data_IF_330849207796
#
_entry.id   IF_330849207796
#
_cell.length_a   1.000
_cell.length_b   1.000
_cell.length_c   1.000
_cell.angle_alpha   90.00
_cell.angle_beta   90.00
_cell.angle_gamma   90.00
#
_symmetry.space_group_name_H-M   'P 1'
#
loop_
_entity.id
_entity.type
_entity.pdbx_description
1 polymer ?
#
# COMPACT_ATOMS: atom_id res chain seq x y z
N UNK A 1 -17.23 0.98 -35.55
CA UNK A 1 -17.56 0.49 -34.96
C UNK A 1 -17.05 -0.14 -33.43
N UNK A 2 -15.59 0.03 -33.70
CA UNK A 2 -14.66 -0.16 -32.76
C UNK A 2 -14.87 0.84 -31.47
N UNK A 3 -15.28 1.78 -31.55
CA UNK A 3 -15.71 2.94 -30.40
C UNK A 3 -16.36 2.38 -29.52
N UNK A 4 -17.69 1.90 -29.57
CA UNK A 4 -18.46 0.94 -28.75
C UNK A 4 -17.69 0.27 -28.03
N UNK A 5 -17.09 -0.82 -28.25
CA UNK A 5 -16.34 -1.70 -27.77
C UNK A 5 -15.34 -1.26 -26.53
N UNK A 6 -14.58 0.06 -27.11
CA UNK A 6 -13.61 0.80 -26.27
C UNK A 6 -14.36 1.08 -25.04
N UNK A 7 -15.54 1.94 -25.38
CA UNK A 7 -16.45 2.38 -24.29
C UNK A 7 -16.82 1.17 -22.95
N UNK A 8 -17.23 0.02 -23.76
CA UNK A 8 -17.72 -1.27 -22.69
C UNK A 8 -16.21 -1.50 -21.73
N UNK A 9 -15.57 -1.61 -22.42
CA UNK A 9 -13.97 -2.31 -22.10
C UNK A 9 -13.64 -1.14 -20.57
N UNK A 10 -13.76 0.19 -20.72
CA UNK A 10 -13.11 1.07 -20.08
C UNK A 10 -14.23 1.10 -18.66
N UNK A 11 -15.66 0.43 -18.37
CA UNK A 11 -16.42 0.58 -17.86
C UNK A 11 -16.10 -0.82 -16.86
N UNK A 12 -15.57 -1.41 -17.60
CA UNK A 12 -15.80 -3.13 -16.96
C UNK A 12 -14.40 -2.76 -16.08
N UNK A 13 -12.91 -2.31 -16.23
CA UNK A 13 -12.22 -1.80 -15.31
C UNK A 13 -12.48 -0.76 -14.37
N UNK A 14 -13.05 0.69 -14.68
CA UNK A 14 -13.52 0.91 -13.58
C UNK A 14 -14.33 0.62 -12.47
N UNK A 15 -15.26 -0.38 -12.91
CA UNK A 15 -16.43 -1.33 -12.08
C UNK A 15 -15.58 -2.16 -11.07
N UNK A 16 -14.33 -2.68 -12.03
CA UNK A 16 -13.48 -3.57 -11.10
C UNK A 16 -12.84 -2.90 -9.94
N UNK A 17 -11.98 -2.09 -10.45
CA UNK A 17 -11.10 -1.21 -8.94
C UNK A 17 -12.78 -0.60 -7.96
N UNK A 18 -13.54 -0.39 -8.00
CA UNK A 18 -14.88 0.25 -7.10
C UNK A 18 -15.04 -0.89 -6.73
N UNK A 19 -15.27 -2.52 -7.19
CA UNK A 19 -15.55 -3.51 -6.68
C UNK A 19 -14.70 -4.22 -5.36
N UNK A 20 -13.59 -4.25 -5.89
CA UNK A 20 -12.54 -4.40 -5.06
C UNK A 20 -11.84 -3.26 -3.73
N UNK A 21 -12.09 -1.73 -3.76
CA UNK A 21 -12.27 -0.89 -2.85
C UNK A 21 -13.55 -1.15 -2.24
N UNK A 22 -14.20 -1.51 -2.63
CA UNK A 22 -15.86 -2.10 -1.36
C UNK A 22 -15.72 -3.04 -0.88
N UNK A 23 -15.03 -4.06 -1.85
CA UNK A 23 -14.53 -5.47 -0.97
C UNK A 23 -13.40 -4.98 0.27
N UNK A 24 -12.64 -4.54 0.11
CA UNK A 24 -11.55 -4.17 1.27
C UNK A 24 -12.57 -3.39 2.19
N UNK A 25 -13.16 -2.11 1.82
CA UNK A 25 -14.02 -1.60 2.78
C UNK A 25 -15.30 -2.54 3.55
N UNK A 26 -15.28 -3.40 2.98
CA UNK A 26 -16.38 -4.67 3.03
C UNK A 26 -15.83 -5.38 4.52
N UNK A 27 -14.30 -5.82 4.15
CA UNK A 27 -13.36 -6.79 4.77
C UNK A 27 -13.32 -5.91 6.54
N UNK A 28 -12.59 -4.96 5.97
CA UNK A 28 -12.43 -3.89 7.15
C UNK A 28 -13.52 -3.82 8.61
N UNK A 29 -14.90 -3.07 7.74
CA UNK A 29 -16.22 -3.02 8.56
C UNK A 29 -16.49 -4.79 9.10
N UNK A 30 -16.11 -5.68 8.24
CA UNK A 30 -16.47 -7.01 9.12
C UNK A 30 -15.39 -7.35 9.68
N UNK A 31 -14.48 -7.49 9.42
CA UNK A 31 -13.05 -7.61 10.75
C UNK A 31 -13.04 -6.67 11.82
N UNK A 32 -14.07 -5.55 12.12
CA UNK A 32 -13.61 -4.30 12.91
C UNK A 32 -14.75 -5.15 13.70
N UNK A 33 -16.07 -5.61 13.20
CA UNK A 33 -16.99 -5.99 13.86
C UNK A 33 -16.94 -7.32 14.49
N UNK A 34 -16.40 -8.67 13.80
CA UNK A 34 -15.75 -9.53 14.50
C UNK A 34 -14.79 -9.55 15.96
N UNK A 35 -14.10 -8.50 15.94
CA UNK A 35 -13.53 -8.10 16.54
C UNK A 35 -14.04 -7.34 18.07
N UNK A 36 -14.79 -6.26 17.67
CA UNK A 36 -16.01 -6.39 18.25
C UNK A 36 -16.93 -7.04 19.16
N UNK A 37 -17.15 -8.33 18.45
CA UNK A 37 -18.20 -9.19 19.19
C UNK A 37 -16.91 -10.13 20.25
N UNK A 38 -15.92 -10.44 19.82
CA UNK A 38 -14.97 -11.09 20.35
C UNK A 38 -14.40 -10.36 21.99
N UNK A 39 -14.49 -8.71 21.61
CA UNK A 39 -14.24 -8.16 22.68
C UNK A 39 -15.29 -8.36 23.50
N UNK A 40 -16.38 -7.90 23.34
CA UNK A 40 -17.64 -7.69 24.09
C UNK A 40 -18.03 -9.36 24.77
N UNK A 41 -17.26 -10.37 24.31
CA UNK A 41 -17.66 -11.65 24.34
C UNK A 41 -16.74 -11.95 25.78
N UNK A 42 -15.71 -11.61 25.72
CA UNK A 42 -14.61 -11.49 26.66
C UNK A 42 -14.86 -10.34 27.88
N UNK A 43 -15.77 -9.01 27.58
CA UNK A 43 -15.84 -8.41 28.73
C UNK A 43 -17.01 -9.38 28.82
N UNK A 44 -18.06 -9.93 29.20
CA UNK A 44 -19.25 -10.92 29.50
C UNK A 44 -18.36 -11.63 30.50
N UNK A 45 -17.41 -12.18 30.37
CA UNK A 45 -16.88 -13.35 30.76
C UNK A 45 -16.61 -13.07 32.12
N UNK A 46 -15.70 -11.43 31.85
CA UNK A 46 -15.22 -10.36 32.95
C UNK A 46 -15.82 -9.99 34.15
N UNK A 47 -17.36 -10.27 33.63
CA UNK A 47 -18.52 -9.06 34.43
C UNK A 47 -18.75 -10.57 35.92
N UNK A 48 -18.15 -11.33 35.85
CA UNK A 48 -18.61 -12.38 36.65
C UNK A 48 -17.20 -12.26 37.89
N UNK A 49 -15.98 -11.77 37.69
CA UNK A 49 -15.13 -11.62 38.70
C UNK A 49 -15.11 -10.33 39.14
N UNK A 50 -15.56 -10.17 40.68
CA UNK A 50 -16.27 -8.77 41.24
C UNK A 50 -14.17 -8.28 41.00
N UNK A 51 -14.17 -7.06 41.08
CA UNK A 51 -13.28 -5.96 41.93
C UNK A 51 -13.65 -4.64 41.33
N UNK A 52 -14.50 -3.85 41.44
CA UNK A 52 -14.23 -2.24 42.03
C UNK A 52 -13.50 -0.87 41.25
N UNK A 53 -12.80 -1.62 40.07
CA UNK A 53 -12.37 -0.28 39.56
C UNK A 53 -12.78 0.01 38.06
N UNK A 54 -13.62 1.41 38.08
CA UNK A 54 -14.52 1.78 36.90
C UNK A 54 -12.96 2.26 36.45
N UNK A 55 -12.56 1.49 35.59
CA UNK A 55 -11.41 1.81 34.51
C UNK A 55 -12.28 2.73 33.48
N UNK A 56 -11.99 4.03 32.95
CA UNK A 56 -12.75 4.74 31.96
C UNK A 56 -12.41 4.45 30.64
N UNK A 57 -13.17 3.45 30.53
CA UNK A 57 -13.00 2.40 28.83
C UNK A 57 -13.99 3.51 28.13
N UNK A 58 -13.01 3.93 27.20
CA UNK A 58 -13.79 4.44 26.20
C UNK A 58 -14.71 3.72 25.34
N UNK A 59 -15.87 3.85 24.86
CA UNK A 59 -16.54 3.04 24.72
C UNK A 59 -16.19 2.21 23.12
N UNK A 60 -15.26 1.13 22.97
CA UNK A 60 -15.33 0.59 22.07
C UNK A 60 -15.96 0.76 21.09
N UNK A 61 -16.94 1.04 21.14
CA UNK A 61 -18.06 1.44 20.06
C UNK A 61 -17.86 2.71 19.36
N UNK A 62 -17.96 3.59 19.99
CA UNK A 62 -17.21 5.33 18.96
C UNK A 62 -15.77 4.91 17.93
N UNK A 63 -14.81 3.83 18.97
CA UNK A 63 -13.60 3.53 17.72
C UNK A 63 -14.61 2.53 16.53
N UNK A 64 -14.86 1.97 16.36
CA UNK A 64 -15.86 1.04 15.19
C UNK A 64 -16.68 2.09 14.57
N UNK A 65 -17.50 2.99 15.47
CA UNK A 65 -18.08 3.49 14.63
C UNK A 65 -17.18 4.36 13.92
N UNK A 66 -16.04 5.31 14.79
CA UNK A 66 -15.39 6.34 13.69
C UNK A 66 -14.40 5.14 12.62
N UNK A 67 -14.09 3.72 12.98
CA UNK A 67 -13.35 3.52 11.39
C UNK A 67 -14.52 3.46 10.20
N UNK A 68 -15.69 2.75 10.83
CA UNK A 68 -16.99 2.59 9.98
C UNK A 68 -16.62 4.05 8.89
N UNK A 69 -17.54 4.64 9.58
CA UNK A 69 -17.08 6.25 9.54
C UNK A 69 -16.45 7.04 8.02
N UNK A 70 -14.97 6.68 8.46
CA UNK A 70 -13.67 7.32 8.12
C UNK A 70 -14.00 6.16 6.47
N UNK A 71 -14.23 4.71 6.69
CA UNK A 71 -14.25 3.72 5.61
C UNK A 71 -15.30 4.26 4.14
N UNK A 72 -16.55 4.85 5.04
CA UNK A 72 -17.38 5.13 4.38
C UNK A 72 -17.47 6.90 3.59
N UNK A 73 -16.56 7.41 4.69
CA UNK A 73 -15.93 8.77 3.68
C UNK A 73 -15.01 8.79 2.61
N UNK A 74 -13.92 7.67 2.92
CA UNK A 74 -12.82 7.74 2.35
C UNK A 74 -13.85 6.67 0.47
N UNK A 75 -14.58 6.21 0.99
CA UNK A 75 -15.36 5.80 -0.62
C UNK A 75 -15.70 6.56 -1.42
N UNK A 76 -16.91 7.79 -0.90
CA UNK A 76 -17.70 8.46 -1.22
C UNK A 76 -16.34 9.49 -1.60
N UNK A 77 -15.22 9.93 -1.26
CA UNK A 77 -14.51 10.72 -1.28
C UNK A 77 -13.95 10.33 -3.01
N UNK A 78 -13.85 8.71 -3.22
CA UNK A 78 -12.87 8.50 -4.19
C UNK A 78 -13.70 8.27 -5.24
N UNK A 79 -15.02 8.31 -4.93
CA UNK A 79 -16.64 8.05 -6.31
C UNK A 79 -16.75 9.76 -6.84
N UNK A 80 -16.70 10.31 -5.57
CA UNK A 80 -16.88 11.89 -6.41
C UNK A 80 -15.74 12.33 -6.94
N UNK A 81 -14.40 12.00 -6.79
CA UNK A 81 -13.04 12.60 -7.45
C UNK A 81 -13.47 12.11 -8.80
N UNK A 82 -13.62 10.65 -8.90
CA UNK A 82 -13.87 10.22 -10.50
C UNK A 82 -14.96 10.71 -11.10
N UNK A 83 -15.92 10.83 -10.42
CA UNK A 83 -17.22 11.71 -11.39
C UNK A 83 -16.65 13.20 -11.73
N UNK A 84 -15.87 13.80 -11.13
CA UNK A 84 -15.53 15.20 -11.18
C UNK A 84 -14.72 14.73 -12.99
N UNK A 85 -13.58 14.05 -12.24
CA UNK A 85 -12.80 14.15 -13.48
C UNK A 85 -13.39 13.24 -14.27
N UNK A 86 -14.52 12.25 -14.96
CA UNK A 86 -15.01 11.93 -15.96
C UNK A 86 -16.03 13.23 -16.48
N UNK A 87 -16.34 14.14 -15.86
CA UNK A 87 -17.40 15.07 -16.35
C UNK A 87 -16.22 16.69 -16.71
N UNK A 88 -14.90 16.68 -16.62
CA UNK A 88 -13.99 17.64 -17.64
C UNK A 88 -13.66 16.61 -18.35
N UNK A 89 -13.69 14.75 -18.62
CA UNK A 89 -13.05 14.52 -19.88
C UNK A 89 -13.92 14.86 -20.64
N UNK A 90 -15.23 14.49 -20.73
CA UNK A 90 -16.94 14.64 -21.53
C UNK A 90 -16.53 16.06 -21.97
N UNK A 91 -16.01 17.09 -21.29
CA UNK A 91 -16.17 18.71 -21.82
C UNK A 91 -15.23 18.84 -22.98
N UNK A 92 -14.02 18.05 -23.16
CA UNK A 92 -13.08 18.29 -24.10
C UNK A 92 -13.68 17.81 -25.37
N UNK A 93 -12.82 18.48 -26.33
CA UNK A 93 -13.09 18.48 -27.74
C UNK A 93 -12.27 16.79 -28.29
N UNK A 94 -13.29 16.18 -28.67
CA UNK A 94 -13.06 14.44 -29.33
C UNK A 94 -11.94 14.73 -29.58
N UNK A 95 -10.91 15.15 -30.41
CA UNK A 95 -9.77 14.90 -31.13
C UNK A 95 -8.77 14.98 -29.35
N UNK A 96 -8.92 16.19 -28.62
CA UNK A 96 -7.94 15.95 -27.47
C UNK A 96 -7.73 15.17 -26.47
N UNK A 97 -9.35 14.65 -26.54
CA UNK A 97 -9.78 13.37 -25.25
C UNK A 97 -9.40 12.23 -26.09
N UNK A 98 -9.04 11.86 -27.41
CA UNK A 98 -8.71 10.70 -28.07
C UNK A 98 -7.23 10.44 -27.86
N UNK A 99 -6.56 11.53 -27.96
CA UNK A 99 -5.01 11.70 -27.45
C UNK A 99 -5.10 11.64 -25.83
N UNK A 100 -5.79 11.72 -24.81
CA UNK A 100 -5.58 12.15 -23.84
C UNK A 100 -5.77 10.59 -23.22
N UNK A 101 -6.48 9.36 -23.79
CA UNK A 101 -7.11 8.52 -23.84
C UNK A 101 -6.03 7.63 -24.36
N UNK A 102 -5.41 8.05 -25.25
CA UNK A 102 -4.13 7.03 -26.16
C UNK A 102 -2.65 7.49 -25.15
N UNK A 103 -2.65 8.72 -24.84
CA UNK A 103 -1.93 8.96 -23.60
C UNK A 103 -1.78 8.18 -22.24
N UNK A 104 -2.69 7.92 -21.47
CA UNK A 104 -3.44 7.01 -20.52
C UNK A 104 -3.06 5.43 -20.72
N UNK A 105 -3.00 5.28 -21.95
CA UNK A 105 -3.09 3.93 -22.03
C UNK A 105 -1.53 3.58 -22.22
N UNK A 106 -0.12 5.05 -22.61
CA UNK A 106 1.24 4.40 -22.78
C UNK A 106 1.60 4.49 -21.38
N UNK A 107 1.09 5.89 -20.46
CA UNK A 107 1.47 5.96 -19.30
C UNK A 107 0.46 4.42 -18.20
N UNK A 108 -0.04 4.20 -18.52
CA UNK A 108 -0.48 2.74 -17.51
C UNK A 108 0.12 1.20 -18.08
N UNK A 109 0.97 1.64 -19.12
CA UNK A 109 2.15 0.65 -19.84
C UNK A 109 3.57 0.71 -18.79
N UNK A 110 3.58 2.05 -18.60
CA UNK A 110 4.69 2.30 -18.33
C UNK A 110 5.08 2.00 -16.94
N UNK A 111 6.56 1.93 -16.67
CA UNK A 111 7.11 1.70 -14.75
C UNK A 111 7.35 2.24 -13.91
N UNK A 112 6.09 3.19 -14.20
CA UNK A 112 5.78 4.51 -12.89
C UNK A 112 4.74 4.00 -11.70
N UNK A 113 4.88 3.79 -11.05
CA UNK A 113 4.29 3.95 -9.84
C UNK A 113 2.71 4.33 -10.15
N UNK A 114 1.58 3.83 -9.56
CA UNK A 114 0.36 4.15 -9.18
C UNK A 114 0.32 5.36 -8.83
N UNK A 115 0.12 5.88 -7.88
CA UNK A 115 0.64 7.49 -7.59
C UNK A 115 1.32 8.46 -8.78
N UNK A 116 2.26 7.83 -9.26
CA UNK A 116 3.14 8.86 -10.19
C UNK A 116 1.97 8.88 -11.52
N UNK A 117 1.34 7.46 -11.91
CA UNK A 117 0.66 7.67 -13.13
C UNK A 117 -0.29 8.57 -12.93
N UNK A 118 -1.01 8.82 -11.44
CA UNK A 118 -2.47 9.25 -11.34
C UNK A 118 -2.10 10.52 -11.57
N UNK A 119 -0.71 11.36 -10.78
CA UNK A 119 0.06 12.72 -10.49
C UNK A 119 0.40 13.04 -12.60
N UNK A 120 0.50 11.96 -12.72
CA UNK A 120 1.20 12.55 -14.55
C UNK A 120 -0.07 12.58 -15.38
N UNK A 121 -1.15 11.66 -15.24
CA UNK A 121 -2.27 11.63 -15.90
C UNK A 121 -2.62 12.95 -15.34
N UNK A 122 -3.08 13.38 -13.94
CA UNK A 122 -3.71 14.51 -13.32
C UNK A 122 -2.70 15.85 -14.02
N UNK A 123 -1.52 15.73 -14.19
CA UNK A 123 -1.02 17.20 -15.10
C UNK A 123 -1.22 17.08 -16.56
N UNK A 124 -1.05 16.14 -17.20
CA UNK A 124 -1.68 16.18 -18.43
C UNK A 124 -2.98 16.22 -19.10
N UNK A 125 -3.98 15.76 -18.06
CA UNK A 125 -5.37 16.38 -18.38
C UNK A 125 -5.37 17.46 -18.14
N UNK A 126 -4.75 18.16 -17.19
CA UNK A 126 -5.11 19.74 -16.41
C UNK A 126 -3.93 20.52 -18.35
N UNK A 127 -3.13 20.19 -18.72
CA UNK A 127 -2.49 20.51 -19.85
C UNK A 127 -3.83 20.65 -20.85
N UNK A 128 -4.45 19.42 -21.19
CA UNK A 128 -5.58 19.32 -22.43
C UNK A 128 -6.55 20.29 -22.11
N UNK A 129 -6.98 20.43 -20.92
CA UNK A 129 -7.87 21.30 -20.80
C UNK A 129 -7.46 22.79 -21.02
N UNK A 130 -6.26 23.19 -20.68
CA UNK A 130 -6.17 24.37 -21.05
C UNK A 130 -6.00 24.67 -22.36
N UNK A 131 -5.43 23.81 -23.00
CA UNK A 131 -5.46 23.67 -24.82
C UNK A 131 -7.09 24.08 -24.93
N UNK A 132 -7.65 22.86 -24.73
CA UNK A 132 -9.36 23.04 -25.22
C UNK A 132 -9.66 24.54 -24.80
N UNK A 133 -9.36 24.89 -23.46
CA UNK A 133 -10.32 26.11 -23.30
C UNK A 133 -9.70 27.42 -24.00
N UNK A 134 -8.47 27.44 -25.00
CA UNK A 134 -7.34 28.40 -25.48
C UNK A 134 -7.79 27.96 -26.85
N UNK A 135 -8.66 26.96 -27.27
CA UNK A 135 -9.08 26.41 -29.08
C UNK A 135 -7.88 26.12 -29.48
N UNK A 136 -6.85 25.34 -28.49
CA UNK A 136 -5.38 24.75 -29.45
C UNK A 136 -6.04 23.42 -29.91
N UNK A 137 -4.89 23.17 -30.94
CA UNK A 137 -5.07 21.82 -31.66
C UNK A 137 -3.78 20.80 -30.84
N UNK A 138 -4.77 19.59 -30.67
CA UNK A 138 -3.72 18.47 -30.24
C UNK A 138 -2.05 18.72 -30.88
N UNK A 139 -2.41 18.84 -32.38
CA UNK A 139 -0.54 18.99 -32.80
C UNK A 139 -0.20 20.05 -31.97
N UNK A 140 -0.75 21.31 -31.50
CA UNK A 140 0.01 21.85 -30.82
C UNK A 140 0.56 21.93 -29.64
N UNK A 141 -0.51 21.16 -28.79
CA UNK A 141 0.53 20.43 -27.13
C UNK A 141 1.09 19.43 -27.45
N UNK A 142 1.08 18.45 -28.30
CA UNK A 142 1.90 16.86 -28.32
C UNK A 142 2.87 16.89 -29.37
N UNK A 143 3.02 17.78 -30.09
CA UNK A 143 3.61 17.69 -31.57
C UNK A 143 2.92 16.96 -32.41
N UNK A 144 4.00 16.55 -33.66
CA UNK A 144 3.82 15.56 -34.64
C UNK A 144 3.63 14.18 -33.68
N UNK A 145 4.41 13.60 -32.88
CA UNK A 145 4.82 12.26 -32.17
C UNK A 145 4.24 12.17 -31.30
N UNK A 146 2.34 12.00 -30.70
CA UNK A 146 2.61 11.03 -29.24
C UNK A 146 2.92 10.58 -28.11
N UNK A 147 3.92 9.24 -29.00
CA UNK A 147 4.59 8.05 -28.46
C UNK A 147 5.93 9.15 -27.66
N UNK A 148 6.62 10.01 -28.47
CA UNK A 148 7.22 11.23 -28.14
C UNK A 148 7.47 11.97 -26.81
N UNK A 149 6.23 12.67 -26.92
CA UNK A 149 5.44 13.25 -25.62
C UNK A 149 5.84 12.50 -24.83
N UNK A 150 4.70 11.26 -24.81
CA UNK A 150 4.72 10.40 -23.85
C UNK A 150 5.70 10.01 -23.04
N UNK A 151 6.42 9.37 -23.69
CA UNK A 151 8.15 9.20 -23.37
C UNK A 151 8.84 10.23 -22.72
N UNK A 152 8.83 11.32 -23.32
CA UNK A 152 9.51 12.52 -22.28
C UNK A 152 8.68 12.83 -21.11
N UNK A 153 7.37 13.09 -21.15
CA UNK A 153 6.21 13.23 -20.10
C UNK A 153 6.94 12.07 -18.71
N UNK A 154 6.94 11.03 -19.51
CA UNK A 154 7.42 9.55 -18.31
C UNK A 154 8.72 9.77 -17.78
N UNK A 155 9.65 10.41 -18.65
CA UNK A 155 11.16 10.80 -17.94
C UNK A 155 11.28 12.01 -17.03
N UNK A 156 10.37 12.72 -17.75
CA UNK A 156 10.83 13.37 -16.18
C UNK A 156 10.35 13.21 -15.07
N UNK A 157 8.70 12.58 -15.42
CA UNK A 157 8.45 12.46 -13.86
C UNK A 157 8.60 11.20 -12.96
N UNK A 158 10.01 10.38 -13.94
CA UNK A 158 10.79 8.98 -13.71
C UNK A 158 11.49 9.63 -12.33
N UNK A 159 11.64 8.37 -11.60
CA UNK A 159 12.07 8.27 -10.24
C UNK A 159 13.81 8.71 -10.33
N UNK A 160 14.50 9.39 -10.73
CA UNK A 160 15.78 8.94 -10.66
C UNK A 160 16.79 8.29 -10.17
N UNK A 161 16.14 7.76 -8.81
CA UNK A 161 17.14 6.52 -7.99
C UNK A 161 16.27 5.60 -7.52
N UNK A 162 15.59 4.71 -8.38
CA UNK A 162 14.96 3.67 -8.00
C UNK A 162 15.55 2.50 -6.76
N UNK A 163 16.65 2.53 -7.11
CA UNK A 163 17.31 1.82 -5.63
C UNK A 163 16.90 2.81 -4.59
N UNK A 164 17.49 3.60 -4.14
CA UNK A 164 17.18 4.52 -3.46
C UNK A 164 16.03 4.66 -2.78
N UNK A 165 14.59 4.74 -3.56
CA UNK A 165 13.63 4.63 -3.13
C UNK A 165 12.82 3.01 -2.68
N UNK A 166 13.24 2.26 -2.84
CA UNK A 166 13.16 0.64 -2.94
C UNK A 166 13.85 0.85 -1.26
N UNK A 167 14.72 1.00 -1.02
CA UNK A 167 15.46 0.72 0.66
C UNK A 167 14.77 2.12 1.59
N UNK A 168 14.35 3.07 0.52
CA UNK A 168 13.56 3.78 1.87
C UNK A 168 12.15 3.15 2.22
N UNK A 169 11.44 2.49 1.22
CA UNK A 169 10.07 1.64 1.01
C UNK A 169 10.58 0.46 2.01
N UNK A 170 11.13 -0.01 1.81
CA UNK A 170 12.56 -1.62 3.06
C UNK A 170 12.14 -0.74 4.58
N UNK A 171 12.63 0.50 5.07
CA UNK A 171 13.18 1.18 5.93
C UNK A 171 11.75 1.10 6.56
N UNK A 172 10.68 1.99 5.74
CA UNK A 172 9.65 2.38 6.06
C UNK A 172 9.02 0.98 6.67
N UNK A 173 8.65 -0.07 5.86
CA UNK A 173 7.60 -1.46 6.07
C UNK A 173 8.97 -2.50 7.19
N UNK A 174 9.98 -2.18 7.46
CA UNK A 174 10.49 -2.80 8.63
C UNK A 174 10.31 -2.11 9.52
N UNK A 175 10.55 -0.37 10.01
CA UNK A 175 9.20 0.40 11.28
C UNK A 175 8.22 -0.53 11.08
N UNK A 176 7.56 -0.32 10.48
CA UNK A 176 6.08 -1.01 10.39
C UNK A 176 5.73 -2.26 11.20
N UNK A 177 6.43 -3.20 10.54
CA UNK A 177 6.65 -4.20 11.10
C UNK A 177 7.00 -4.70 12.48
N UNK A 178 8.31 -3.81 12.99
CA UNK A 178 8.28 -3.69 14.62
C UNK A 178 7.79 -3.11 15.34
N UNK A 179 6.26 -2.04 14.97
CA UNK A 179 5.59 -1.39 15.46
C UNK A 179 4.97 -2.82 15.95
N UNK A 180 4.09 -3.01 14.45
CA UNK A 180 2.87 -3.89 14.60
C UNK A 180 3.74 -5.02 15.26
N UNK A 181 4.28 -5.64 15.56
CA UNK A 181 4.96 -6.69 16.11
C UNK A 181 4.73 -6.50 17.45
N UNK A 182 5.41 -5.56 18.09
CA UNK A 182 5.41 -5.29 19.63
C UNK A 182 3.87 -5.35 20.07
N UNK A 183 3.09 -4.37 19.72
CA UNK A 183 1.73 -4.05 19.71
C UNK A 183 0.89 -5.83 19.63
N UNK A 184 1.05 -6.49 19.01
CA UNK A 184 0.23 -7.90 19.01
C UNK A 184 1.37 -8.88 19.86
N UNK A 185 2.91 -8.55 20.44
CA UNK A 185 2.86 -9.44 21.28
C UNK A 185 2.38 -8.78 22.41
N UNK A 186 2.84 -7.54 22.92
CA UNK A 186 1.93 -6.95 24.12
C UNK A 186 0.46 -7.29 24.09
N UNK A 187 -0.42 -7.27 23.30
CA UNK A 187 -1.60 -7.78 22.97
C UNK A 187 -1.95 -9.34 23.47
N UNK A 188 -1.27 -10.08 22.80
CA UNK A 188 -1.38 -11.76 22.83
C UNK A 188 -0.49 -11.98 24.66
N UNK A 189 0.10 -11.23 25.09
CA UNK A 189 0.63 -11.81 26.10
C UNK A 189 -0.08 -10.98 27.73
N UNK A 190 -0.35 -9.72 27.26
CA UNK A 190 -1.55 -9.29 28.07
C UNK A 190 -0.30 -8.07 28.80
N UNK A 191 0.91 -8.16 28.38
CA UNK A 191 1.92 -6.78 29.14
C UNK A 191 1.69 -5.82 28.41
N UNK A 192 2.58 -4.55 29.03
CA UNK A 192 2.42 -3.02 28.24
C UNK A 192 3.04 -3.35 27.72
N UNK A 193 3.20 -2.18 26.41
CA UNK A 193 3.68 -2.07 24.83
C UNK A 193 5.64 -2.12 25.70
N UNK A 194 6.02 -1.50 26.40
CA UNK A 194 7.13 -0.96 27.10
C UNK A 194 7.56 -2.32 27.43
N UNK A 195 7.34 -3.37 27.96
CA UNK A 195 7.33 -4.63 28.38
C UNK A 195 7.46 -5.79 27.45
N UNK A 196 6.75 -5.71 25.64
CA UNK A 196 6.92 -6.19 25.04
C UNK A 196 8.37 -6.95 24.60
N UNK A 197 8.73 -7.97 24.69
CA UNK A 197 9.82 -8.74 24.31
C UNK A 197 9.78 -8.84 22.71
N UNK A 198 10.68 -8.87 21.68
CA UNK A 198 10.51 -9.51 20.60
C UNK A 198 11.88 -10.99 20.36
N UNK A 199 11.45 -12.09 19.93
CA UNK A 199 12.26 -12.98 19.78
C UNK A 199 13.12 -12.08 18.77
N UNK A 200 14.45 -12.48 18.28
CA UNK A 200 15.75 -12.09 17.61
C UNK A 200 14.78 -12.73 15.81
N UNK A 201 14.52 -13.52 16.02
CA UNK A 201 14.03 -14.52 15.01
C UNK A 201 13.34 -13.50 14.38
N UNK A 202 12.10 -13.45 14.75
CA UNK A 202 10.96 -12.32 14.30
C UNK A 202 11.28 -11.17 14.01
N UNK A 203 12.56 -10.38 14.55
CA UNK A 203 13.14 -9.33 14.10
C UNK A 203 14.22 -9.48 12.59
N UNK A 204 14.77 -10.90 12.43
CA UNK A 204 14.84 -11.05 11.63
C UNK A 204 13.90 -11.42 10.32
N UNK A 205 12.98 -12.13 10.31
CA UNK A 205 11.92 -12.57 9.67
C UNK A 205 11.20 -11.22 9.37
N UNK A 206 11.20 -10.27 10.01
CA UNK A 206 10.37 -8.84 9.55
C UNK A 206 11.53 -8.20 8.62
N UNK A 207 12.37 -7.99 8.84
CA UNK A 207 14.36 -7.23 7.87
C UNK A 207 14.11 -8.10 6.65
N UNK A 208 14.18 -9.35 6.45
CA UNK A 208 14.19 -10.54 5.44
C UNK A 208 12.42 -9.86 4.73
N UNK A 209 11.59 -9.74 5.21
CA UNK A 209 10.39 -9.44 4.67
C UNK A 209 10.23 -8.13 4.47
N UNK A 210 10.99 -6.92 4.43
CA UNK A 210 10.72 -5.61 4.61
C UNK A 210 12.09 -5.44 3.33
N UNK A 211 13.12 -6.44 3.35
CA UNK A 211 14.11 -5.96 2.48
C UNK A 211 14.05 -6.69 1.22
N UNK A 212 13.82 -7.91 1.40
CA UNK A 212 13.72 -8.84 -0.20
C UNK A 212 12.54 -8.80 -0.53
N UNK A 213 11.46 -9.64 0.27
CA UNK A 213 10.45 -9.99 -0.36
C UNK A 213 9.35 -8.00 -0.96
N UNK A 214 9.00 -7.63 0.07
CA UNK A 214 8.81 -6.84 -0.25
C UNK A 214 8.94 -5.88 -1.85
N UNK A 215 10.26 -5.59 -1.94
CA UNK A 215 11.27 -5.05 -3.08
C UNK A 215 11.02 -6.02 -4.31
N UNK A 216 11.24 -7.46 -3.89
CA UNK A 216 10.71 -8.23 -4.91
C UNK A 216 9.42 -8.17 -5.44
N UNK A 217 8.67 -8.33 -4.45
CA UNK A 217 6.81 -8.37 -4.52
C UNK A 217 6.34 -6.86 -5.71
N UNK A 218 7.02 -5.94 -5.47
CA UNK A 218 7.02 -4.55 -6.12
C UNK A 218 7.17 -5.15 -7.22
N UNK A 219 8.98 -5.52 -7.16
CA UNK A 219 9.47 -5.33 -9.01
C UNK A 219 8.25 -6.46 -9.66
N UNK A 220 7.51 -7.43 -9.41
CA UNK A 220 6.94 -8.13 -10.15
C UNK A 220 5.30 -8.15 -10.38
N UNK A 221 5.36 -6.96 -9.28
CA UNK A 221 3.44 -6.36 -9.23
C UNK A 221 3.75 -5.24 -11.25
N UNK A 222 4.76 -4.58 -11.12
CA UNK A 222 5.23 -3.65 -12.23
C UNK A 222 4.61 -4.93 -13.52
N UNK A 223 5.08 -5.73 -13.80
CA UNK A 223 5.05 -7.47 -14.85
C UNK A 223 3.71 -7.53 -14.95
N UNK A 224 2.92 -7.86 -13.58
CA UNK A 224 1.99 -8.57 -13.46
C UNK A 224 0.85 -7.74 -14.00
N UNK A 225 0.43 -6.13 -13.51
CA UNK A 225 -0.74 -5.51 -14.43
C UNK A 225 -0.58 -5.80 -15.08
N UNK A 226 -0.28 -6.02 -16.24
CA UNK A 226 0.24 -5.56 -17.97
C UNK A 226 -1.15 -6.33 -18.49
N UNK A 227 -1.46 -7.65 -18.54
CA UNK A 227 -2.08 -8.45 -18.51
C UNK A 227 -3.84 -8.27 -18.76
N UNK A 228 -4.16 -8.16 -20.00
CA UNK A 228 -5.04 -7.29 -20.59
C UNK A 228 -6.64 -7.83 -20.54
N UNK A 229 -6.53 -9.52 -20.38
CA UNK A 229 -7.17 -10.16 -21.21
C UNK A 229 -8.34 -11.15 -20.10
N UNK A 230 -8.35 -10.71 -18.94
CA UNK A 230 -9.51 -11.12 -18.32
C UNK A 230 -9.65 -12.25 -17.50
N UNK A 231 -8.21 -12.90 -17.74
CA UNK A 231 -7.43 -14.36 -16.75
C UNK A 231 -6.82 -13.33 -15.91
N UNK A 232 -6.99 -14.25 -15.00
CA UNK A 232 -6.01 -14.31 -13.53
C UNK A 232 -4.68 -13.74 -13.98
N UNK A 233 -4.06 -12.73 -13.49
CA UNK A 233 -2.63 -12.06 -14.15
C UNK A 233 -1.39 -13.07 -13.32
N UNK A 234 -1.02 -13.93 -14.27
CA UNK A 234 0.18 -14.82 -13.76
C UNK A 234 0.90 -13.92 -12.83
N UNK A 235 0.89 -13.05 -12.90
CA UNK A 235 2.14 -12.33 -11.63
C UNK A 235 1.16 -12.39 -10.98
N UNK A 236 0.10 -12.23 -9.96
CA UNK A 236 -0.97 -12.44 -8.77
C UNK A 236 -0.71 -13.72 -8.14
N UNK A 237 -0.41 -14.80 -8.94
CA UNK A 237 0.15 -16.33 -8.57
C UNK A 237 1.63 -16.15 -8.40
N UNK A 238 2.01 -15.45 -9.19
CA UNK A 238 3.78 -15.23 -8.76
C UNK A 238 4.00 -14.35 -7.15
N UNK A 239 3.43 -13.39 -7.18
CA UNK A 239 3.13 -12.74 -6.00
C UNK A 239 2.68 -14.06 -4.70
N UNK A 240 1.93 -14.47 -5.05
CA UNK A 240 1.31 -15.51 -3.55
C UNK A 240 1.94 -16.33 -3.67
N UNK A 241 2.32 -17.09 -4.94
CA UNK A 241 3.76 -18.05 -4.85
C UNK A 241 5.41 -17.26 -4.18
N UNK A 242 5.47 -16.39 -4.69
CA UNK A 242 6.86 -15.43 -3.60
C UNK A 242 6.95 -15.37 -2.16
N UNK A 243 5.27 -14.65 -2.02
CA UNK A 243 5.08 -14.47 -0.55
C UNK A 243 5.05 -16.34 0.39
N UNK A 244 4.42 -16.53 -0.33
CA UNK A 244 3.88 -18.40 0.52
C UNK A 244 5.36 -19.22 0.83
N UNK A 245 6.02 -19.21 -0.61
CA UNK A 245 7.28 -19.70 -0.76
C UNK A 245 8.20 -19.57 0.32
N UNK A 246 8.43 -18.07 0.39
CA UNK A 246 9.59 -17.20 1.37
C UNK A 246 8.82 -17.73 2.73
N UNK A 247 7.87 -17.63 2.93
CA UNK A 247 7.05 -17.76 4.72
C UNK A 247 7.65 -19.12 4.68
N UNK A 248 7.49 -20.29 3.42
CA UNK A 248 7.73 -21.67 4.02
C UNK A 248 9.22 -21.72 3.81
N UNK A 249 10.27 -21.09 3.23
CA UNK A 249 11.24 -21.19 2.92
C UNK A 249 11.69 -20.32 4.24
N UNK A 250 11.29 -19.62 4.95
CA UNK A 250 12.18 -19.05 6.14
C UNK A 250 11.68 -19.81 7.13
N UNK A 251 10.50 -20.69 7.46
CA UNK A 251 9.90 -21.86 8.34
C UNK A 251 11.14 -22.86 8.27
N UNK A 252 11.68 -23.29 6.95
CA UNK A 252 12.12 -24.23 7.03
C UNK A 252 13.37 -24.50 7.52
N UNK A 253 13.96 -23.06 6.89
CA UNK A 253 15.68 -22.16 7.01
C UNK A 253 15.70 -22.11 8.77
N UNK A 254 14.47 -21.50 9.28
CA UNK A 254 15.23 -21.70 10.49
C UNK A 254 15.00 -22.85 11.44
N UNK A 255 14.36 -23.98 10.63
CA UNK A 255 13.98 -25.32 11.37
C UNK A 255 15.56 -26.28 11.09
N UNK A 256 16.12 -25.80 9.98
CA UNK A 256 17.30 -26.54 9.43
C UNK A 256 18.24 -25.74 10.66
N UNK A 257 18.20 -24.48 10.59
CA UNK A 257 19.03 -23.50 12.04
C UNK A 257 19.29 -24.05 13.51
N UNK A 258 18.14 -24.14 13.56
CA UNK A 258 17.82 -24.98 15.10
C UNK A 258 18.58 -26.47 14.88
N UNK A 259 18.24 -27.16 14.43
CA UNK A 259 18.58 -28.48 14.08
C UNK A 259 19.92 -28.86 13.78
N UNK A 260 20.69 -27.64 12.98
CA UNK A 260 21.77 -28.26 12.60
C UNK A 260 22.98 -27.11 13.53
N UNK A 261 22.84 -26.33 13.98
CA UNK A 261 23.52 -25.39 15.08
C UNK A 261 23.06 -25.33 16.28
N UNK A 262 22.25 -25.93 16.98
CA UNK A 262 21.50 -26.08 18.19
C UNK A 262 22.81 -26.05 19.16
N UNK A 263 23.90 -27.07 18.74
CA UNK A 263 25.65 -26.78 19.59
C UNK A 263 26.29 -25.97 19.49
N UNK A 264 26.14 -24.57 18.52
CA UNK A 264 26.45 -23.64 18.32
C UNK A 264 25.84 -22.45 19.63
N UNK A 265 26.51 -21.75 20.54
CA UNK A 265 26.27 -21.14 21.76
C UNK A 265 25.58 -19.69 21.53
N UNK A 266 26.37 -19.09 20.06
CA UNK A 266 25.81 -17.74 19.43
C UNK A 266 24.30 -17.83 18.57
N UNK A 267 24.46 -18.94 18.30
CA UNK A 267 22.98 -19.45 17.42
C UNK A 267 21.41 -19.73 18.38
N UNK A 268 22.17 -20.45 19.63
CA UNK A 268 21.25 -21.24 20.86
C UNK A 268 20.46 -19.54 20.86
N UNK A 269 21.22 -18.52 21.61
CA UNK A 269 21.43 -17.31 22.16
C UNK A 269 20.56 -15.92 21.34
N UNK A 270 20.52 -16.02 19.65
CA UNK A 270 20.30 -15.89 18.96
C UNK A 270 19.31 -16.50 18.64
N UNK A 271 18.48 -17.63 19.00
CA UNK A 271 17.16 -18.00 18.29
C UNK A 271 16.47 -17.90 19.84
N UNK A 272 16.88 -18.00 21.09
CA UNK A 272 16.18 -17.84 22.21
C UNK A 272 16.07 -16.55 22.98
N UNK A 273 16.88 -15.89 22.58
CA UNK A 273 17.01 -14.11 22.83
C UNK A 273 16.04 -13.34 22.14
N UNK A 274 15.48 -12.44 23.24
CA UNK A 274 14.58 -11.58 22.93
C UNK A 274 14.55 -10.54 23.43
N UNK A 275 14.29 -8.83 22.78
CA UNK A 275 15.04 -8.40 22.73
C UNK A 275 13.47 -7.14 23.55
N UNK A 276 13.23 -5.84 24.00
CA UNK A 276 12.52 -4.88 24.37
C UNK A 276 12.84 -3.72 22.50
N UNK A 277 12.03 -4.48 21.48
CA UNK A 277 11.91 -3.46 20.51
C UNK A 277 11.68 -1.82 21.01
N UNK A 278 11.36 -1.93 21.88
CA UNK A 278 10.83 -0.47 22.30
C UNK A 278 10.68 -0.29 24.16
N UNK A 279 11.41 -0.23 24.47
CA UNK A 279 11.82 -0.06 25.99
C UNK A 279 11.20 1.33 26.68
N UNK A 280 10.95 2.10 25.79
CA UNK A 280 11.29 3.63 25.90
C UNK A 280 10.30 4.30 25.02
N UNK A 281 9.24 5.59 25.77
CA UNK A 281 8.94 6.23 24.50
C UNK A 281 9.89 6.74 23.46
N UNK A 282 10.95 6.77 24.23
CA UNK A 282 12.32 7.99 23.24
C UNK A 282 12.38 6.63 21.97
N UNK A 283 12.40 5.15 22.28
CA UNK A 283 12.54 4.44 21.24
C UNK A 283 11.37 4.23 19.91
N UNK A 284 10.57 4.97 20.52
CA UNK A 284 8.81 5.13 19.60
C UNK A 284 9.33 6.30 18.51
N UNK A 285 9.92 7.40 19.65
CA UNK A 285 10.06 8.97 18.75
C UNK A 285 11.06 8.93 17.86
N UNK A 286 11.91 7.52 18.33
CA UNK A 286 13.43 7.27 16.93
C UNK A 286 13.10 6.77 16.02
N UNK A 287 11.78 5.38 16.29
CA UNK A 287 11.07 4.87 15.29
C UNK A 287 10.61 5.79 14.00
N UNK A 288 9.71 7.21 14.77
CA UNK A 288 8.60 7.85 13.99
C UNK A 288 9.65 8.62 13.26
N UNK A 289 10.76 9.24 13.78
CA UNK A 289 11.90 9.89 12.88
C UNK A 289 12.35 9.05 11.94
N UNK A 290 12.31 8.05 12.06
CA UNK A 290 13.11 7.28 10.67
C UNK A 290 12.32 7.19 9.49
N UNK A 291 10.87 6.80 10.43
CA UNK A 291 9.57 6.81 9.38
C UNK A 291 9.47 7.97 8.66
N UNK A 292 9.34 9.57 9.00
CA UNK A 292 9.10 10.58 8.78
C UNK A 292 10.40 11.18 8.38
N UNK A 293 11.69 10.89 7.99
CA UNK A 293 12.69 11.14 7.62
C UNK A 293 12.28 10.52 6.15
N UNK A 294 12.41 9.13 6.22
CA UNK A 294 12.51 8.17 4.75
C UNK A 294 11.72 8.77 4.33
N UNK A 295 10.16 9.46 4.47
CA UNK A 295 9.06 9.79 3.99
C UNK A 295 9.75 11.35 3.16
N UNK A 296 10.28 11.56 4.23
CA UNK A 296 11.00 13.23 3.89
C UNK A 296 11.88 12.97 2.80
N UNK A 297 12.99 12.05 2.72
CA UNK A 297 14.15 11.95 1.81
C UNK A 297 13.47 11.20 0.69
N UNK A 298 12.62 10.73 0.75
CA UNK A 298 11.32 9.91 -0.48
C UNK A 298 10.68 10.84 -1.20
N UNK A 299 9.96 11.72 -0.61
CA UNK A 299 9.59 13.00 -1.23
C UNK A 299 10.92 13.88 -2.29
N UNK A 300 11.72 14.30 -1.57
CA UNK A 300 12.58 14.70 -2.18
C UNK A 300 13.40 14.36 -3.54
N UNK A 301 12.84 13.01 -3.69
CA UNK A 301 13.22 12.22 -4.85
C UNK A 301 12.28 12.39 -5.70
N UNK A 302 11.14 12.96 -5.52
CA UNK A 302 9.84 13.05 -6.40
C UNK A 302 10.65 14.10 -6.92
N UNK A 303 10.24 14.31 -8.56
CA UNK A 303 10.79 14.96 -9.11
C UNK A 303 9.88 16.43 -9.77
N UNK A 304 8.34 16.00 -9.22
CA UNK A 304 7.62 17.33 -9.27
C UNK A 304 6.73 18.28 -7.76
N UNK A 305 7.95 18.07 -6.95
CA UNK A 305 7.62 19.32 -6.22
C UNK A 305 8.93 20.35 -5.57
N UNK A 306 9.09 21.50 -6.65
CA UNK A 306 9.35 22.47 -6.47
C UNK A 306 7.98 23.76 -6.50
#
# INVERSE_FOLDING_TARGET
MNMKINMRIKSNVSRRNFIVSAVIAGALIVGAGLYYIEVLGSYRVNKHIGEGKSLFVLPDTIIFFTVVLLGISALAYAYWKKVQLGKKIDEMDESLKSAFESFEEFVSLSGLKKSERSELNSEVLALFMEAHKNGRTVRQVIGDNQEVFAHEMIKAYGIKNFWLYDILTAIQYFVFYMFAGTFLISAKRGVGVFDAEMPYSLIAFFALAAFVTIPLVYRNKRKAFVEKDGKVPKGIIAILIVTVGFLAGFIILMDVIETWFEQNALVAAFLEGEVKVVASAWHIAGLLFVLAFSIGLKRRFHPNKK
#
